data_IF_074077996423
#
_entry.id   IF_074077996423
#
_cell.length_a   1.000
_cell.length_b   1.000
_cell.length_c   1.000
_cell.angle_alpha   90.00
_cell.angle_beta   90.00
_cell.angle_gamma   90.00
#
_symmetry.space_group_name_H-M   'P 1'
#
loop_
_entity.id
_entity.type
_entity.pdbx_description
1 polymer ?
#
# COMPACT_ATOMS: atom_id res chain seq x y z
N UNK A 1 17.33 42.92 -41.76
CA UNK A 1 15.89 42.55 -41.47
C UNK A 1 16.06 41.33 -42.15
N UNK A 2 16.25 40.18 -41.55
CA UNK A 2 16.63 38.90 -42.23
C UNK A 2 14.63 38.52 -41.04
N UNK A 3 14.08 37.80 -42.27
CA UNK A 3 12.85 37.09 -41.80
C UNK A 3 12.99 35.85 -41.24
N UNK A 4 13.02 35.49 -39.59
CA UNK A 4 12.99 34.11 -39.66
C UNK A 4 11.96 33.73 -39.80
N UNK A 5 11.93 32.49 -40.70
CA UNK A 5 10.30 31.35 -40.96
C UNK A 5 10.33 30.43 -39.65
N UNK A 6 9.17 30.90 -38.82
CA UNK A 6 8.59 29.64 -38.30
C UNK A 6 8.25 28.24 -38.66
N UNK A 7 9.09 27.55 -38.99
CA UNK A 7 8.14 26.25 -39.82
C UNK A 7 7.45 25.71 -37.85
N UNK A 8 6.15 25.13 -38.09
CA UNK A 8 5.54 24.90 -37.24
C UNK A 8 6.17 23.26 -36.85
N UNK A 9 5.84 22.63 -35.67
CA UNK A 9 6.33 21.80 -35.11
C UNK A 9 6.12 20.55 -35.46
N UNK A 10 7.23 19.72 -35.92
CA UNK A 10 6.45 18.27 -37.14
C UNK A 10 5.63 17.36 -36.10
N UNK A 11 4.43 17.14 -36.47
CA UNK A 11 3.69 16.57 -36.15
C UNK A 11 3.73 14.89 -35.89
N UNK A 12 3.74 14.56 -34.50
CA UNK A 12 4.46 13.28 -34.23
C UNK A 12 3.73 11.87 -35.30
N UNK A 13 4.86 11.30 -35.31
CA UNK A 13 4.02 10.12 -36.62
C UNK A 13 2.56 9.37 -36.26
N UNK A 14 2.07 8.38 -36.98
CA UNK A 14 0.73 8.06 -36.90
C UNK A 14 1.22 6.72 -36.05
N UNK A 15 1.13 6.16 -34.33
CA UNK A 15 0.87 5.14 -34.39
C UNK A 15 1.12 3.73 -35.24
N UNK A 16 2.10 3.11 -35.21
CA UNK A 16 2.12 2.01 -36.27
C UNK A 16 1.41 1.02 -36.09
N UNK A 17 0.57 1.04 -35.01
CA UNK A 17 -0.70 -0.49 -34.67
C UNK A 17 -1.92 0.26 -34.63
N UNK A 18 -2.94 -0.34 -34.80
CA UNK A 18 -4.26 -0.18 -34.34
C UNK A 18 -4.56 0.60 -33.28
N UNK A 19 -5.39 1.03 -32.90
CA UNK A 19 -5.70 1.36 -31.47
C UNK A 19 -6.09 0.77 -30.85
N UNK A 20 -5.32 -0.20 -29.73
CA UNK A 20 -5.85 -1.32 -28.72
C UNK A 20 -6.91 -0.45 -28.13
N UNK A 21 -7.74 -1.21 -27.28
CA UNK A 21 -8.84 -0.86 -26.63
C UNK A 21 -8.30 -0.36 -24.89
N UNK A 22 -8.36 0.54 -24.30
CA UNK A 22 -7.83 0.53 -22.83
C UNK A 22 -8.78 -0.40 -21.99
N UNK A 23 -7.50 -0.99 -21.18
CA UNK A 23 -7.93 -1.54 -19.62
C UNK A 23 -7.41 -0.79 -18.54
N UNK A 24 -8.23 -0.33 -17.69
CA UNK A 24 -7.62 0.38 -16.47
C UNK A 24 -7.78 -1.30 -15.30
N UNK A 25 -6.55 -1.35 -14.87
CA UNK A 25 -6.18 -2.64 -13.89
C UNK A 25 -5.94 -1.76 -12.54
N UNK A 26 -6.97 -2.30 -11.54
CA UNK A 26 -7.29 -0.96 -10.09
C UNK A 26 -5.88 -2.01 -9.44
N UNK A 27 -4.86 -2.21 -9.50
CA UNK A 27 -3.99 -2.72 -8.81
C UNK A 27 -2.75 -2.00 -9.18
N UNK A 28 -1.68 -1.76 -8.20
CA UNK A 28 -0.15 -1.61 -8.71
C UNK A 28 0.27 -2.36 -9.72
N UNK A 29 1.16 -1.65 -10.58
CA UNK A 29 1.67 -2.48 -11.91
C UNK A 29 3.41 -3.15 -11.35
N UNK A 30 3.40 -4.02 -11.14
CA UNK A 30 4.77 -4.94 -11.07
C UNK A 30 6.20 -3.60 -11.57
N UNK A 31 6.71 -3.39 -10.47
CA UNK A 31 7.72 -2.39 -10.89
C UNK A 31 9.23 -3.45 -11.47
N UNK A 32 9.42 -4.82 -11.51
CA UNK A 32 10.69 -5.63 -11.62
C UNK A 32 10.63 -5.98 -12.65
N UNK A 33 9.63 -6.26 -13.52
CA UNK A 33 9.58 -6.60 -15.53
C UNK A 33 8.04 -6.30 -15.35
N UNK A 34 7.82 -6.52 -16.80
CA UNK A 34 6.91 -6.97 -17.59
C UNK A 34 5.49 -7.54 -16.69
N UNK A 35 4.48 -6.25 -16.35
CA UNK A 35 3.09 -6.77 -15.56
C UNK A 35 2.69 -7.99 -16.27
N UNK A 36 1.85 -8.86 -15.55
CA UNK A 36 1.74 -10.29 -16.53
C UNK A 36 0.50 -10.14 -16.63
N UNK A 37 -0.33 -9.06 -16.65
CA UNK A 37 -1.77 -8.51 -16.81
C UNK A 37 -1.65 -7.33 -18.02
N UNK A 38 -0.51 -6.89 -18.14
CA UNK A 38 -0.08 -6.13 -19.29
C UNK A 38 0.37 -7.01 -20.64
N UNK A 39 1.11 -7.89 -20.36
CA UNK A 39 1.41 -8.82 -21.50
C UNK A 39 0.25 -9.99 -21.51
N UNK A 40 -0.76 -10.25 -21.00
CA UNK A 40 -1.57 -10.32 -21.00
C UNK A 40 -2.91 -10.07 -22.41
N UNK A 41 -2.82 -8.86 -21.52
CA UNK A 41 -3.80 -7.78 -22.19
C UNK A 41 -3.60 -7.37 -23.91
N UNK A 42 -1.58 -7.38 -23.71
CA UNK A 42 -1.22 -7.24 -25.25
C UNK A 42 -1.57 -8.01 -26.21
N UNK A 43 -1.44 -9.45 -25.93
CA UNK A 43 -1.83 -10.29 -26.62
C UNK A 43 -3.33 -10.61 -26.86
N UNK A 44 -3.62 -10.05 -25.91
CA UNK A 44 -5.51 -10.00 -26.69
C UNK A 44 -5.96 -9.00 -27.32
N UNK A 45 -4.73 -7.65 -27.81
CA UNK A 45 -4.64 -6.36 -28.59
C UNK A 45 -5.47 -5.58 -27.53
N UNK A 46 -5.30 -5.42 -26.13
CA UNK A 46 -5.81 -4.61 -25.45
C UNK A 46 -4.29 -3.85 -25.09
N UNK A 47 -4.73 -2.41 -24.30
CA UNK A 47 -3.85 -1.50 -24.18
C UNK A 47 -4.29 -1.54 -22.39
N UNK A 48 -3.28 -1.90 -21.55
CA UNK A 48 -2.87 -2.11 -20.32
C UNK A 48 -3.17 -0.48 -19.31
N UNK A 49 -3.73 -0.02 -18.56
CA UNK A 49 -3.10 1.02 -17.66
C UNK A 49 -3.46 0.56 -15.80
N UNK A 50 -2.48 1.23 -15.01
CA UNK A 50 -2.30 0.91 -13.87
C UNK A 50 -2.67 1.77 -13.11
N UNK A 51 -3.44 1.73 -11.96
CA UNK A 51 -3.90 2.54 -10.63
C UNK A 51 -4.24 1.79 -9.45
N UNK A 52 -2.93 1.98 -8.56
CA UNK A 52 -3.10 1.60 -7.70
C UNK A 52 -4.05 2.10 -6.50
N UNK A 53 -4.60 1.36 -5.78
CA UNK A 53 -5.74 1.87 -4.78
C UNK A 53 -5.88 1.54 -3.47
N UNK A 54 -5.05 0.53 -3.28
CA UNK A 54 -4.69 0.36 -1.64
C UNK A 54 -3.23 0.15 -1.59
N UNK A 55 -2.80 1.12 -0.44
CA UNK A 55 -1.76 1.44 0.14
C UNK A 55 -1.44 0.56 1.11
N UNK A 56 -0.29 0.44 1.83
CA UNK A 56 0.43 0.01 3.07
C UNK A 56 0.61 0.64 4.15
N UNK A 57 0.38 1.04 5.20
CA UNK A 57 0.87 1.88 6.71
C UNK A 57 1.45 0.93 7.87
N UNK A 58 2.81 1.25 8.81
CA UNK A 58 2.75 0.53 9.53
C UNK A 58 1.76 0.77 10.55
N UNK A 59 2.34 -0.80 11.76
CA UNK A 59 1.31 -0.77 12.23
C UNK A 59 1.67 -1.36 13.68
N UNK A 60 1.49 -1.31 14.50
CA UNK A 60 2.30 -2.04 16.01
C UNK A 60 3.75 -1.39 16.40
N UNK A 61 3.72 0.20 15.93
CA UNK A 61 5.29 0.31 16.25
C UNK A 61 5.29 0.55 17.79
N UNK A 62 4.73 0.46 18.78
CA UNK A 62 4.60 1.07 20.05
C UNK A 62 4.78 -0.96 20.69
N UNK A 63 4.30 -1.60 19.71
CA UNK A 63 4.58 -3.10 20.43
C UNK A 63 6.15 -3.46 19.51
N UNK A 64 6.37 -3.01 19.07
CA UNK A 64 7.62 -3.69 18.04
C UNK A 64 9.21 -3.18 19.04
N UNK A 65 8.76 -1.58 19.46
CA UNK A 65 9.82 -0.32 20.52
C UNK A 65 9.87 -1.14 21.53
N UNK A 66 8.71 -1.66 22.17
CA UNK A 66 8.93 -2.58 23.40
C UNK A 66 9.21 -3.88 23.22
N UNK A 67 8.93 -5.10 22.36
CA UNK A 67 9.75 -6.13 21.68
C UNK A 67 10.99 -5.80 21.80
N UNK A 68 11.40 -4.92 21.01
CA UNK A 68 13.18 -4.67 20.76
C UNK A 68 13.76 -4.18 21.92
N UNK A 69 13.13 -3.68 23.36
CA UNK A 69 13.20 -2.90 24.30
C UNK A 69 14.01 -4.65 25.15
N UNK A 70 13.41 -5.30 24.88
CA UNK A 70 13.01 -6.71 25.61
C UNK A 70 14.93 -6.86 25.06
N UNK A 71 15.47 -7.92 26.47
CA UNK A 71 16.68 -8.79 25.40
C UNK A 71 16.45 -9.62 23.90
N UNK A 72 17.29 -9.39 23.32
CA UNK A 72 17.77 -10.42 22.65
C UNK A 72 17.56 -11.55 22.99
N UNK A 73 17.77 -12.59 23.99
CA UNK A 73 18.28 -13.74 24.86
C UNK A 73 16.51 -14.38 24.80
N UNK A 74 15.79 -13.62 24.70
CA UNK A 74 14.26 -14.27 24.95
C UNK A 74 13.88 -15.11 23.34
N UNK A 75 14.61 -14.74 22.66
CA UNK A 75 14.27 -14.95 21.04
C UNK A 75 14.65 -16.30 20.06
N UNK A 76 14.30 -16.93 19.54
CA UNK A 76 15.19 -18.08 19.22
C UNK A 76 15.38 -17.04 17.53
N UNK A 77 14.66 -16.20 17.46
CA UNK A 77 15.02 -15.73 15.66
C UNK A 77 13.79 -15.01 15.26
N UNK A 78 14.14 -14.62 13.95
CA UNK A 78 13.16 -13.41 13.36
C UNK A 78 12.93 -13.81 12.51
N UNK A 79 11.45 -13.80 11.64
CA UNK A 79 10.15 -14.22 10.73
C UNK A 79 10.21 -13.44 9.72
N UNK A 80 10.53 -12.96 8.62
CA UNK A 80 10.04 -11.80 7.55
C UNK A 80 9.27 -12.55 6.48
N UNK A 81 8.22 -12.42 5.82
CA UNK A 81 7.20 -12.44 5.10
C UNK A 81 7.28 -11.68 3.84
N UNK A 82 7.67 -10.12 4.15
CA UNK A 82 6.93 -8.81 3.36
C UNK A 82 8.40 -7.98 3.48
N UNK A 83 8.77 -7.52 2.30
CA UNK A 83 9.69 -6.30 2.33
C UNK A 83 9.00 -5.18 3.52
N UNK A 84 7.84 -5.03 3.27
CA UNK A 84 6.89 -3.98 4.15
C UNK A 84 7.03 -4.11 5.75
N UNK A 85 7.30 -5.69 6.41
CA UNK A 85 7.27 -5.95 7.36
C UNK A 85 9.03 -5.29 7.90
N UNK A 86 9.80 -5.51 7.48
CA UNK A 86 11.16 -4.99 7.49
C UNK A 86 11.55 -3.41 7.79
N UNK A 87 10.50 -2.56 6.42
CA UNK A 87 10.15 -1.09 6.63
C UNK A 87 9.57 -1.00 8.03
N UNK A 88 8.72 -1.32 8.11
CA UNK A 88 8.12 -1.00 9.20
C UNK A 88 8.94 -0.93 10.91
N UNK A 89 9.27 -2.11 10.45
CA UNK A 89 10.10 -2.00 12.37
C UNK A 89 11.04 -1.29 12.15
N UNK A 90 11.83 -0.49 10.64
CA UNK A 90 13.02 0.63 10.61
C UNK A 90 12.06 1.97 10.87
N UNK A 91 10.88 2.00 10.36
CA UNK A 91 10.04 2.79 10.90
C UNK A 91 9.82 3.14 12.65
N UNK A 92 9.50 2.19 13.66
CA UNK A 92 9.28 1.97 14.53
C UNK A 92 10.44 2.28 15.54
N UNK A 93 11.52 1.83 14.94
CA UNK A 93 13.07 2.23 15.55
C UNK A 93 13.87 3.26 15.26
N UNK A 94 13.70 3.79 14.01
CA UNK A 94 13.82 5.60 13.91
C UNK A 94 13.50 6.14 15.16
N UNK A 95 14.68 7.11 15.39
CA UNK A 95 14.47 7.73 17.04
C UNK A 95 13.28 9.02 16.44
N UNK A 96 12.35 8.86 17.00
CA UNK A 96 11.17 10.15 17.30
C UNK A 96 11.82 11.60 17.05
N UNK A 97 12.86 12.25 16.21
CA UNK A 97 13.85 13.18 15.56
C UNK A 97 13.16 13.62 14.46
N UNK A 98 12.06 14.60 14.37
CA UNK A 98 12.28 15.09 12.90
C UNK A 98 10.97 14.66 12.26
N UNK A 99 9.39 15.05 12.46
CA UNK A 99 8.25 14.48 11.81
C UNK A 99 8.58 15.28 10.48
N UNK A 100 8.93 14.63 9.12
CA UNK A 100 8.51 15.27 7.97
C UNK A 100 7.71 14.22 7.10
N UNK A 101 6.45 14.30 7.10
CA UNK A 101 5.71 13.80 5.49
C UNK A 101 6.27 14.82 4.65
N UNK A 102 7.27 14.27 3.73
CA UNK A 102 7.83 14.17 2.32
C UNK A 102 9.06 13.82 2.26
N UNK A 103 9.39 12.46 1.30
CA UNK A 103 10.59 12.88 0.75
C UNK A 103 10.75 11.44 0.80
N UNK A 104 10.01 10.94 -0.43
CA UNK A 104 9.86 9.99 -1.97
C UNK A 104 10.55 11.14 -3.24
N UNK A 105 11.76 10.29 -3.68
CA UNK A 105 12.55 11.31 -4.57
C UNK A 105 14.06 11.59 -3.78
N UNK A 106 14.73 11.91 -3.78
CA UNK A 106 15.96 11.62 -4.62
C UNK A 106 17.54 10.96 -4.58
N UNK A 107 18.08 10.43 -4.93
CA UNK A 107 19.76 11.10 -4.73
C UNK A 107 20.36 11.01 -3.43
N UNK A 108 20.72 9.76 -3.06
CA UNK A 108 22.42 10.56 -1.85
C UNK A 108 22.66 8.58 -1.28
N UNK A 109 23.66 8.10 -1.72
CA UNK A 109 23.96 6.85 -0.95
C UNK A 109 24.39 7.26 0.20
N UNK A 110 23.96 7.86 1.50
CA UNK A 110 24.86 7.47 2.97
C UNK A 110 24.20 6.77 3.50
N UNK A 111 25.23 5.52 3.92
CA UNK A 111 25.23 4.63 4.46
C UNK A 111 24.65 4.82 6.27
N UNK A 112 23.56 5.17 5.69
CA UNK A 112 22.81 5.57 7.29
C UNK A 112 22.85 3.53 8.40
N UNK A 113 23.87 3.93 9.19
CA UNK A 113 23.93 3.15 9.93
C UNK A 113 22.94 1.93 10.38
N UNK A 114 22.58 0.86 10.72
CA UNK A 114 21.34 -0.14 10.80
C UNK A 114 20.73 0.27 11.40
N UNK A 115 20.06 0.86 12.07
CA UNK A 115 18.43 1.24 12.24
C UNK A 115 18.53 0.25 13.52
N UNK A 116 18.35 -1.06 13.40
CA UNK A 116 18.21 -1.81 14.00
C UNK A 116 19.77 -2.73 14.80
N UNK A 117 18.75 -2.33 16.42
CA UNK A 117 20.43 -2.80 17.74
C UNK A 117 20.89 -3.58 17.33
N UNK A 118 22.09 -3.31 17.45
CA UNK A 118 23.52 -4.34 17.24
C UNK A 118 23.26 -5.84 18.12
N UNK A 119 22.82 -5.87 19.18
CA UNK A 119 22.40 -6.99 20.27
C UNK A 119 21.56 -7.83 19.64
N UNK A 120 20.39 -7.46 18.37
CA UNK A 120 19.08 -7.96 17.59
C UNK A 120 19.80 -8.74 16.45
N UNK A 121 21.44 -7.79 16.18
CA UNK A 121 21.54 -8.88 14.36
C UNK A 121 22.45 -9.92 14.73
N UNK A 122 22.58 -10.55 15.86
CA UNK A 122 23.08 -12.01 15.87
C UNK A 122 22.13 -13.02 15.77
N UNK A 123 20.81 -12.77 15.89
CA UNK A 123 19.38 -13.61 15.59
C UNK A 123 19.55 -14.16 14.27
N UNK A 124 19.53 -15.35 14.25
CA UNK A 124 19.19 -15.83 13.05
C UNK A 124 17.73 -14.83 12.09
N UNK A 125 17.84 -14.70 11.09
CA UNK A 125 16.56 -13.89 10.63
C UNK A 125 16.26 -14.90 8.84
N UNK A 126 15.13 -15.20 9.07
CA UNK A 126 14.26 -15.79 8.14
C UNK A 126 13.50 -15.28 6.87
N UNK A 127 13.52 -15.65 5.91
CA UNK A 127 12.75 -14.46 4.96
C UNK A 127 11.99 -15.12 3.49
N UNK A 128 10.82 -15.17 3.09
CA UNK A 128 10.61 -15.47 2.04
C UNK A 128 10.72 -14.21 0.51
N UNK A 129 11.35 -14.96 -0.22
CA UNK A 129 11.74 -14.47 -1.29
C UNK A 129 12.77 -13.10 -1.20
N UNK A 130 13.65 -13.11 -2.75
CA UNK A 130 14.67 -12.31 -2.54
C UNK A 130 14.42 -10.79 -2.20
N UNK A 131 13.34 -9.88 -2.28
CA UNK A 131 12.85 -8.60 -2.12
C UNK A 131 12.85 -8.54 -0.45
N UNK A 132 12.62 -9.53 0.15
CA UNK A 132 12.07 -9.42 1.50
C UNK A 132 13.67 -9.83 1.93
N UNK A 133 14.66 -10.68 1.64
CA UNK A 133 15.74 -10.87 2.23
C UNK A 133 16.76 -9.64 2.22
N UNK A 134 16.57 -9.38 0.91
CA UNK A 134 17.94 -8.09 0.40
C UNK A 134 17.16 -6.77 1.50
N UNK A 135 15.83 -6.81 2.17
CA UNK A 135 15.41 -5.51 2.99
C UNK A 135 16.15 -5.69 4.32
N UNK A 136 16.05 -7.54 4.90
CA UNK A 136 16.17 -8.04 5.80
C UNK A 136 17.99 -7.48 5.97
N UNK A 137 18.51 -8.22 4.83
CA UNK A 137 20.04 -7.65 5.04
C UNK A 137 20.48 -6.33 4.66
N UNK A 138 19.92 -5.55 4.00
CA UNK A 138 20.03 -4.17 4.21
C UNK A 138 19.87 -3.08 5.72
N UNK A 139 18.91 -3.94 6.48
CA UNK A 139 18.36 -3.86 7.87
C UNK A 139 19.52 -3.90 8.88
N UNK A 140 20.59 -5.04 8.44
CA UNK A 140 21.92 -5.39 9.42
C UNK A 140 21.46 -6.54 10.28
N UNK A 141 20.45 -6.96 10.04
CA UNK A 141 20.25 -8.86 10.31
C UNK A 141 20.96 -9.76 9.40
N UNK A 142 21.56 -10.65 10.77
CA UNK A 142 22.05 -12.26 10.31
C UNK A 142 21.29 -12.99 9.77
N UNK A 143 21.44 -13.27 8.42
CA UNK A 143 20.59 -14.32 7.67
C UNK A 143 21.11 -15.73 8.52
N UNK A 144 19.88 -16.50 8.39
CA UNK A 144 20.04 -18.01 8.65
C UNK A 144 20.66 -18.62 7.91
N UNK A 145 21.93 -19.28 8.28
CA UNK A 145 22.63 -19.77 6.71
C UNK A 145 23.89 -18.65 6.41
N UNK A 146 24.54 -18.21 7.21
CA UNK A 146 25.99 -17.77 6.18
C UNK A 146 26.91 -18.81 7.25
N UNK A 147 27.09 -20.36 7.62
CA UNK A 147 28.68 -20.79 7.50
C UNK A 147 28.70 -21.91 6.66
N UNK A 148 29.73 -21.83 5.88
CA UNK A 148 29.80 -23.01 4.67
C UNK A 148 28.75 -22.65 3.05
N UNK A 149 28.96 -21.21 2.71
CA UNK A 149 29.43 -21.34 1.13
C UNK A 149 29.64 -19.89 0.48
N UNK A 150 31.10 -19.77 0.70
CA UNK A 150 31.40 -18.71 -0.31
C UNK A 150 31.53 -19.46 -1.46
N UNK A 151 30.15 -18.83 -2.80
CA UNK A 151 30.43 -19.46 -4.10
C UNK A 151 31.96 -18.33 -3.87
N UNK A 152 33.04 -18.72 -5.25
CA UNK A 152 34.05 -17.69 -5.74
C UNK A 152 33.36 -16.90 -6.57
N UNK A 153 33.56 -15.64 -6.65
CA UNK A 153 32.81 -14.84 -6.88
C UNK A 153 32.52 -13.64 -6.53
N UNK A 154 32.18 -13.57 -5.38
CA UNK A 154 31.93 -12.09 -4.09
C UNK A 154 30.43 -11.94 -4.26
N UNK A 155 29.56 -12.46 -4.59
CA UNK A 155 28.17 -12.27 -4.69
C UNK A 155 27.52 -13.31 -3.67
N UNK A 156 27.79 -13.28 -2.30
CA UNK A 156 26.88 -13.80 -1.53
C UNK A 156 25.29 -13.89 -1.84
N UNK A 157 24.94 -15.27 -3.04
CA UNK A 157 23.14 -15.20 -3.07
C UNK A 157 22.52 -15.24 -1.89
N UNK A 158 21.78 -14.54 -1.25
CA UNK A 158 20.77 -14.69 -0.08
C UNK A 158 20.08 -16.14 -0.40
N UNK A 159 19.98 -17.12 0.29
CA UNK A 159 19.16 -18.39 0.34
C UNK A 159 17.85 -17.85 1.03
N UNK A 160 17.12 -17.57 0.56
CA UNK A 160 15.79 -17.30 0.85
C UNK A 160 15.01 -18.36 0.36
N UNK A 161 13.64 -18.10 1.45
CA UNK A 161 12.53 -19.77 1.64
C UNK A 161 12.05 -19.17 0.03
N UNK A 162 11.73 -19.94 -0.58
CA UNK A 162 10.88 -19.98 -1.81
C UNK A 162 9.02 -19.40 -1.58
N UNK A 163 8.96 -19.97 -0.98
CA UNK A 163 7.54 -19.94 -0.08
C UNK A 163 7.78 -20.11 1.17
N UNK A 164 6.23 -20.00 2.13
CA UNK A 164 6.02 -19.80 3.58
C UNK A 164 6.04 -21.63 3.98
N UNK A 165 6.09 -22.94 3.12
CA UNK A 165 6.15 -23.84 3.66
C UNK A 165 7.76 -24.33 4.01
N UNK A 166 8.64 -24.21 2.57
CA UNK A 166 9.96 -23.70 2.44
C UNK A 166 10.41 -23.27 3.76
N UNK A 167 9.98 -21.94 4.25
CA UNK A 167 10.01 -21.38 5.35
C UNK A 167 9.67 -22.32 6.86
N UNK A 168 8.99 -22.58 7.02
CA UNK A 168 8.26 -23.56 8.00
C UNK A 168 9.78 -24.57 8.41
N UNK A 169 10.08 -24.97 7.03
CA UNK A 169 10.91 -26.12 7.17
C UNK A 169 12.19 -26.05 7.70
N UNK A 170 12.93 -24.81 7.33
CA UNK A 170 13.79 -24.34 7.58
C UNK A 170 14.12 -23.70 9.47
N UNK A 171 13.03 -23.11 9.77
CA UNK A 171 12.57 -22.55 11.24
C UNK A 171 12.91 -23.98 12.00
N UNK A 172 11.95 -24.93 11.66
CA UNK A 172 11.70 -26.45 12.18
C UNK A 172 13.28 -27.08 12.50
N UNK A 173 13.67 -26.95 11.28
CA UNK A 173 15.15 -27.54 11.33
C UNK A 173 16.00 -26.88 11.99
N UNK A 174 16.06 -25.13 12.14
CA UNK A 174 17.12 -24.62 13.21
C UNK A 174 16.78 -24.64 14.33
N UNK A 175 15.28 -24.76 15.00
CA UNK A 175 14.54 -25.29 16.27
C UNK A 175 15.16 -26.45 16.71
N UNK A 176 15.47 -27.45 15.69
CA UNK A 176 15.70 -28.85 16.65
C UNK A 176 17.04 -29.33 16.60
N UNK A 177 18.10 -27.98 15.67
CA UNK A 177 19.14 -27.96 16.11
C UNK A 177 19.60 -27.04 17.32
N UNK A 178 18.77 -26.55 18.06
CA UNK A 178 18.54 -25.65 19.19
C UNK A 178 19.23 -26.47 20.87
N UNK A 179 19.62 -25.87 21.66
CA UNK A 179 19.80 -26.63 22.72
C UNK A 179 18.54 -27.02 23.29
N UNK A 180 18.27 -27.47 24.80
CA UNK A 180 17.13 -27.44 25.35
C UNK A 180 16.76 -26.26 25.77
N UNK A 181 17.34 -25.52 26.71
CA UNK A 181 16.95 -23.97 27.10
C UNK A 181 16.56 -23.33 26.06
N UNK A 182 16.83 -23.72 25.35
CA UNK A 182 16.85 -22.05 23.83
C UNK A 182 15.54 -23.00 22.92
N UNK A 183 14.72 -24.21 23.16
CA UNK A 183 13.91 -24.85 22.50
C UNK A 183 12.46 -23.79 23.24
N UNK A 184 12.46 -23.37 24.54
CA UNK A 184 11.38 -23.09 24.91
C UNK A 184 11.26 -20.98 24.26
N UNK A 185 12.19 -20.82 23.67
CA UNK A 185 11.99 -19.62 23.01
C UNK A 185 11.34 -19.22 21.83
N UNK A 186 10.54 -18.07 21.62
CA UNK A 186 9.79 -17.87 20.23
C UNK A 186 10.31 -17.19 19.20
N UNK A 187 10.20 -17.38 18.27
CA UNK A 187 10.56 -16.81 17.47
C UNK A 187 9.81 -15.36 17.07
N UNK A 188 9.84 -14.15 16.71
CA UNK A 188 9.46 -13.29 16.00
C UNK A 188 8.66 -12.98 14.71
N UNK A 189 7.49 -13.30 14.93
CA UNK A 189 6.70 -13.16 13.21
C UNK A 189 6.47 -11.90 13.46
N UNK A 190 6.99 -11.16 12.15
CA UNK A 190 6.53 -9.76 11.97
C UNK A 190 6.12 -9.44 10.84
N UNK A 191 4.16 -9.78 10.99
CA UNK A 191 3.05 -10.01 10.02
C UNK A 191 3.10 -8.64 9.52
N UNK A 192 1.88 -9.06 8.46
CA UNK A 192 1.12 -7.62 7.85
C UNK A 192 -0.32 -8.31 8.34
N UNK A 193 -1.68 -7.48 8.27
CA UNK A 193 -2.76 -7.77 8.45
C UNK A 193 -3.33 -8.74 7.63
N UNK A 194 -2.93 -8.95 6.64
CA UNK A 194 -3.55 -9.76 5.64
C UNK A 194 -2.28 -11.29 5.47
N UNK A 195 -1.93 -11.65 6.68
CA UNK A 195 -1.15 -12.48 6.05
C UNK A 195 -1.54 -14.30 6.29
N UNK A 196 -1.36 -15.04 5.14
CA UNK A 196 -1.75 -16.30 5.52
C UNK A 196 -1.11 -16.85 6.65
N UNK A 197 -2.18 -17.81 6.90
CA UNK A 197 -1.96 -19.07 8.24
C UNK A 197 -1.29 -20.17 8.15
N UNK A 198 -0.69 -20.41 7.06
CA UNK A 198 0.16 -21.56 6.47
C UNK A 198 1.38 -21.55 7.00
N UNK A 199 2.11 -20.64 7.55
CA UNK A 199 3.59 -20.45 8.25
C UNK A 199 3.40 -20.92 10.07
N UNK A 200 2.43 -19.62 10.66
CA UNK A 200 2.00 -20.02 11.78
C UNK A 200 1.33 -21.54 12.62
N UNK A 201 0.57 -22.30 11.29
CA UNK A 201 -0.24 -23.47 11.59
C UNK A 201 1.29 -25.04 11.61
N UNK A 202 1.88 -24.59 10.61
CA UNK A 202 2.74 -25.10 10.18
C UNK A 202 4.05 -25.06 11.74
N UNK A 203 4.31 -24.07 11.80
CA UNK A 203 5.42 -24.03 13.04
C UNK A 203 4.50 -24.30 14.59
N UNK A 204 3.39 -24.16 14.48
CA UNK A 204 2.77 -24.74 15.87
C UNK A 204 2.24 -26.25 15.95
N UNK A 205 2.43 -26.84 14.57
CA UNK A 205 1.83 -28.36 14.31
C UNK A 205 3.08 -28.76 14.91
N UNK A 206 4.49 -28.17 14.41
CA UNK A 206 5.56 -28.72 14.93
C UNK A 206 6.51 -28.24 16.21
N UNK A 207 5.16 -27.67 17.29
CA UNK A 207 5.66 -27.27 18.79
C UNK A 207 6.78 -26.42 18.47
N UNK A 208 6.95 -25.81 17.57
CA UNK A 208 7.73 -24.62 17.32
C UNK A 208 6.88 -23.02 17.95
N UNK A 209 7.70 -22.66 19.07
CA UNK A 209 6.85 -21.27 19.89
C UNK A 209 7.07 -19.89 18.86
N UNK A 210 5.91 -19.31 18.70
CA UNK A 210 5.73 -18.11 17.65
C UNK A 210 5.17 -17.22 18.77
N UNK A 211 5.89 -16.01 18.24
CA UNK A 211 5.04 -14.37 18.67
C UNK A 211 5.18 -13.53 17.69
N UNK A 212 3.47 -13.68 16.72
CA UNK A 212 3.21 -12.68 16.18
C UNK A 212 3.18 -10.94 16.65
N UNK A 213 3.80 -10.24 15.56
CA UNK A 213 3.60 -9.35 15.18
C UNK A 213 3.14 -8.49 13.98
N UNK A 214 1.62 -7.52 14.60
CA UNK A 214 1.26 -7.12 13.15
C UNK A 214 1.96 -6.04 13.06
N UNK A 215 3.14 -5.74 11.84
CA UNK A 215 4.10 -4.65 11.77
C UNK A 215 3.06 -3.75 10.78
N UNK A 216 2.80 -4.53 9.67
CA UNK A 216 2.02 -3.26 9.26
C UNK A 216 0.63 -3.85 8.26
N UNK A 217 -0.36 -2.82 7.93
CA UNK A 217 -1.45 -3.28 7.97
C UNK A 217 -2.02 -2.43 5.75
N UNK A 218 -2.77 -3.29 5.40
CA UNK A 218 -3.16 -2.78 4.22
C UNK A 218 -3.99 -1.73 4.05
N UNK A 219 -3.80 -0.75 3.75
CA UNK A 219 -4.72 0.28 3.77
C UNK A 219 -5.50 0.81 2.83
N UNK A 220 -6.47 1.09 2.23
CA UNK A 220 -6.81 2.52 1.16
C UNK A 220 -6.34 3.25 0.77
N UNK A 221 -6.05 3.85 -0.22
CA UNK A 221 -5.61 4.60 -0.51
C UNK A 221 -6.31 5.90 -0.67
N UNK A 222 -6.22 7.41 -0.46
CA UNK A 222 -7.30 8.41 -0.40
C UNK A 222 -7.79 8.48 -1.67
N UNK A 223 -9.14 8.94 -1.74
CA UNK A 223 -9.77 8.94 -3.11
C UNK A 223 -9.51 10.08 -4.03
N UNK A 224 -8.58 11.02 -2.97
CA UNK A 224 -8.12 12.79 -4.04
C UNK A 224 -6.56 11.46 -4.64
N UNK A 225 -5.75 10.89 -3.80
CA UNK A 225 -4.82 10.37 -4.76
C UNK A 225 -4.95 9.32 -5.92
N UNK A 226 -6.04 8.73 -5.90
CA UNK A 226 -6.79 7.64 -6.73
C UNK A 226 -6.99 8.60 -8.09
N UNK A 227 -7.89 9.74 -7.70
CA UNK A 227 -8.65 10.66 -8.38
C UNK A 227 -7.41 11.31 -9.49
N UNK A 228 -6.60 11.42 -8.61
CA UNK A 228 -5.00 12.40 -9.43
C UNK A 228 -4.31 11.08 -10.45
N UNK A 229 -4.05 10.26 -10.15
CA UNK A 229 -3.45 9.09 -10.64
C UNK A 229 -4.78 8.53 -11.72
N UNK A 230 -5.85 8.61 -11.94
CA UNK A 230 -7.16 8.27 -12.91
C UNK A 230 -6.81 9.49 -14.26
N UNK A 231 -6.53 10.91 -13.37
CA UNK A 231 -6.09 11.89 -14.41
C UNK A 231 -4.69 11.96 -15.44
N UNK A 232 -3.95 11.47 -14.21
CA UNK A 232 -2.52 11.34 -14.93
C UNK A 232 -2.49 9.55 -16.03
N UNK A 233 -3.42 8.67 -16.24
CA UNK A 233 -3.59 7.92 -16.98
C UNK A 233 -4.64 8.25 -18.12
N UNK A 234 -5.25 8.97 -17.80
CA UNK A 234 -6.60 9.35 -18.84
C UNK A 234 -5.69 9.70 -20.39
N UNK A 235 -4.99 10.70 -20.18
CA UNK A 235 -4.30 11.21 -21.71
C UNK A 235 -3.49 9.80 -22.18
N UNK A 236 -3.27 8.93 -21.20
CA UNK A 236 -2.53 7.75 -21.94
C UNK A 236 -3.44 6.62 -22.94
N UNK A 237 -4.64 6.24 -22.12
CA UNK A 237 -5.86 5.34 -22.09
C UNK A 237 -6.36 6.49 -23.64
N UNK A 238 -6.19 7.21 -24.05
CA UNK A 238 -6.69 8.26 -25.34
C UNK A 238 -8.07 8.46 -25.27
N UNK A 239 -8.92 8.61 -23.94
CA UNK A 239 -9.99 8.65 -23.63
C UNK A 239 -10.47 7.42 -22.72
N UNK A 240 -11.91 7.04 -22.48
CA UNK A 240 -12.38 6.51 -21.42
C UNK A 240 -11.89 5.10 -21.15
N UNK A 241 -11.38 4.12 -20.24
CA UNK A 241 -11.42 2.49 -20.79
C UNK A 241 -12.61 2.11 -21.11
N UNK A 242 -12.09 1.25 -21.84
CA UNK A 242 -13.37 0.33 -22.10
C UNK A 242 -13.81 -0.76 -21.26
N UNK A 243 -12.67 -1.14 -20.37
CA UNK A 243 -12.90 -2.29 -19.38
C UNK A 243 -12.40 -1.58 -17.72
N UNK A 244 -13.07 -1.82 -16.79
CA UNK A 244 -12.20 -1.45 -15.52
C UNK A 244 -12.61 -2.93 -14.91
N UNK A 245 -11.27 -3.54 -14.30
CA UNK A 245 -10.58 -4.22 -13.85
C UNK A 245 -10.63 -4.22 -11.90
N UNK A 246 -11.01 -4.99 -11.34
CA UNK A 246 -11.21 -5.05 -9.48
C UNK A 246 -10.60 -6.16 -9.69
N UNK A 247 -9.86 -5.99 -8.46
CA UNK A 247 -8.63 -7.15 -8.12
C UNK A 247 -8.97 -7.58 -6.51
N UNK A 248 -9.62 -6.78 -5.47
CA UNK A 248 -10.69 -7.38 -4.45
C UNK A 248 -11.80 -6.46 -3.85
N UNK A 249 -12.15 -6.91 -3.11
CA UNK A 249 -13.74 -5.91 -2.61
C UNK A 249 -13.02 -4.96 -1.53
N UNK A 250 -12.02 -4.66 -0.93
CA UNK A 250 -11.67 -3.59 -0.31
C UNK A 250 -10.58 -2.69 -1.24
N UNK A 251 -10.05 -3.16 -2.41
CA UNK A 251 -9.53 -2.17 -3.66
C UNK A 251 -11.05 -1.65 -4.02
N UNK A 252 -11.90 -2.22 -4.27
CA UNK A 252 -13.25 -1.81 -4.42
C UNK A 252 -13.91 -0.28 -3.84
N UNK A 253 -13.92 -0.95 -2.60
CA UNK A 253 -14.46 0.17 -1.69
C UNK A 253 -13.29 1.36 -1.71
N UNK A 254 -12.06 1.05 -1.86
CA UNK A 254 -11.18 2.58 -1.74
C UNK A 254 -11.57 3.33 -3.62
N UNK A 255 -11.34 2.59 -4.32
CA UNK A 255 -11.80 3.21 -5.85
C UNK A 255 -13.06 3.85 -6.59
N UNK A 256 -14.16 3.41 -5.74
CA UNK A 256 -15.31 3.81 -6.19
C UNK A 256 -15.74 5.21 -6.24
N UNK A 257 -15.33 5.61 -4.97
CA UNK A 257 -15.51 7.07 -4.93
C UNK A 257 -14.67 8.00 -6.19
N UNK A 258 -13.33 7.49 -6.01
CA UNK A 258 -12.96 8.00 -6.84
C UNK A 258 -13.15 7.93 -8.50
N UNK A 259 -14.21 6.74 -8.79
CA UNK A 259 -14.41 6.16 -10.28
C UNK A 259 -15.88 7.08 -10.16
N UNK A 260 -16.32 7.18 -9.39
CA UNK A 260 -17.67 7.71 -9.26
C UNK A 260 -17.43 9.57 -9.50
N UNK A 261 -15.97 10.15 -8.87
CA UNK A 261 -15.96 11.46 -9.28
C UNK A 261 -15.27 11.83 -10.68
N UNK A 262 -14.70 10.70 -11.14
CA UNK A 262 -14.51 10.86 -12.48
C UNK A 262 -15.46 10.45 -13.70
N UNK A 263 -16.69 10.50 -13.56
CA UNK A 263 -17.48 9.78 -13.94
C UNK A 263 -17.51 8.51 -14.58
N UNK A 264 -16.68 7.75 -14.69
CA UNK A 264 -16.32 6.35 -15.02
C UNK A 264 -17.27 5.45 -14.92
N UNK A 265 -18.63 5.45 -13.60
CA UNK A 265 -19.60 4.64 -13.63
C UNK A 265 -20.47 4.62 -13.50
N UNK A 266 -20.58 5.82 -14.39
CA UNK A 266 -22.41 6.60 -15.33
C UNK A 266 -23.15 5.20 -15.84
N UNK A 267 -24.47 4.75 -15.58
CA UNK A 267 -25.25 3.51 -16.10
C UNK A 267 -25.74 3.94 -17.23
N UNK A 268 -25.05 4.77 -18.74
CA UNK A 268 -25.30 4.95 -19.54
C UNK A 268 -24.66 4.59 -20.66
N UNK A 269 -25.05 4.66 -22.14
CA UNK A 269 -24.08 3.76 -23.48
C UNK A 269 -22.58 4.35 -23.47
N UNK A 270 -21.91 3.78 -23.46
CA UNK A 270 -20.46 4.51 -23.43
C UNK A 270 -19.57 4.44 -22.17
N UNK A 271 -20.08 3.68 -20.51
CA UNK A 271 -19.54 3.55 -20.21
C UNK A 271 -18.56 1.99 -19.70
N UNK A 272 -17.79 2.05 -18.97
CA UNK A 272 -16.50 1.27 -19.39
C UNK A 272 -17.26 -0.10 -18.40
N UNK A 273 -17.22 -1.37 -19.14
CA UNK A 273 -17.73 -2.74 -18.50
C UNK A 273 -16.67 -3.17 -17.60
N UNK A 274 -17.20 -3.98 -16.23
CA UNK A 274 -16.25 -4.30 -15.10
C UNK A 274 -16.25 -5.89 -15.27
N UNK A 275 -14.98 -5.55 -14.88
CA UNK A 275 -14.26 -7.54 -14.68
C UNK A 275 -14.32 -7.46 -13.25
N UNK A 276 -13.82 -8.93 -12.73
CA UNK A 276 -13.64 -9.02 -11.32
C UNK A 276 -12.51 -10.33 -11.65
N UNK A 277 -11.72 -9.72 -10.70
CA UNK A 277 -10.70 -11.21 -10.78
C UNK A 277 -10.96 -12.34 -10.62
N UNK A 278 -11.81 -12.72 -9.38
CA UNK A 278 -12.46 -13.84 -8.97
C UNK A 278 -14.08 -13.60 -8.62
N UNK A 279 -14.76 -14.54 -7.76
CA UNK A 279 -15.82 -14.76 -7.59
C UNK A 279 -16.28 -13.60 -6.45
N UNK A 280 -14.82 -13.79 -5.10
CA UNK A 280 -15.64 -13.14 -4.30
C UNK A 280 -15.60 -11.78 -4.48
N UNK A 281 -14.57 -11.14 -5.22
CA UNK A 281 -14.61 -9.69 -5.57
C UNK A 281 -15.69 -9.95 -6.67
N UNK A 282 -16.21 -10.34 -7.34
CA UNK A 282 -17.72 -9.86 -7.87
C UNK A 282 -18.22 -9.83 -7.33
N UNK A 283 -19.01 -10.98 -6.25
CA UNK A 283 -19.53 -10.89 -5.39
C UNK A 283 -19.87 -9.46 -4.35
N UNK A 284 -18.52 -9.11 -4.11
CA UNK A 284 -18.46 -7.80 -3.06
C UNK A 284 -19.22 -6.60 -4.36
N UNK A 285 -18.66 -6.76 -5.49
CA UNK A 285 -18.86 -5.49 -6.60
C UNK A 285 -20.24 -5.50 -6.51
N UNK A 286 -21.40 -6.47 -6.67
CA UNK A 286 -22.55 -6.94 -6.81
C UNK A 286 -23.20 -6.34 -5.31
N UNK A 287 -22.82 -6.56 -4.30
CA UNK A 287 -23.33 -6.47 -2.99
C UNK A 287 -22.63 -5.06 -2.48
N UNK A 288 -22.17 -4.44 -3.06
CA UNK A 288 -21.46 -2.88 -2.65
C UNK A 288 -22.69 -1.94 -1.94
N UNK A 289 -22.74 -1.65 -0.60
CA UNK A 289 -23.66 -1.09 -0.27
C UNK A 289 -23.93 0.19 -0.44
N UNK A 290 -23.59 0.60 -0.87
CA UNK A 290 -23.41 2.48 -1.74
C UNK A 290 -23.39 2.55 -2.77
N UNK A 291 -22.99 1.32 -3.73
CA UNK A 291 -22.37 1.31 -5.21
C UNK A 291 -22.48 0.14 -5.74
N UNK A 292 -23.48 -0.51 -5.72
CA UNK A 292 -23.91 -1.77 -6.56
C UNK A 292 -23.27 -1.74 -7.91
N UNK A 293 -22.41 -2.67 -8.42
CA UNK A 293 -21.87 -2.55 -10.11
C UNK A 293 -22.22 -4.18 -10.76
N UNK A 294 -22.94 -3.66 -12.05
CA UNK A 294 -23.17 -5.10 -12.63
C UNK A 294 -21.79 -5.47 -13.17
N UNK A 295 -21.29 -6.43 -12.71
CA UNK A 295 -19.83 -7.36 -13.00
C UNK A 295 -20.49 -8.29 -14.49
N UNK A 296 -19.60 -7.89 -15.77
CA UNK A 296 -19.60 -8.29 -16.76
C UNK A 296 -18.79 -9.66 -17.19
N UNK A 297 -17.40 -9.50 -16.55
CA UNK A 297 -16.81 -10.61 -16.62
C UNK A 297 -16.39 -11.09 -15.13
N UNK A 298 -16.23 -12.20 -14.76
CA UNK A 298 -15.66 -12.90 -13.96
C UNK A 298 -14.88 -13.84 -14.01
N UNK A 299 -13.05 -13.92 -13.48
CA UNK A 299 -12.32 -14.72 -13.84
C UNK A 299 -13.06 -16.00 -12.91
N UNK A 300 -12.73 -17.26 -13.72
CA UNK A 300 -13.08 -18.35 -13.46
C UNK A 300 -11.43 -18.90 -12.14
N UNK A 301 -10.54 -18.30 -12.24
CA UNK A 301 -8.95 -18.29 -11.14
C UNK A 301 -8.58 -16.87 -11.66
N UNK A 302 -7.67 -16.50 -10.68
CA UNK A 302 -6.89 -15.59 -10.08
C UNK A 302 -5.67 -15.79 -11.09
N UNK A 303 -5.88 -15.60 -12.36
CA UNK A 303 -4.61 -15.51 -13.54
C UNK A 303 -4.86 -14.50 -14.31
N UNK A 304 -3.69 -14.22 -14.71
CA UNK A 304 -3.45 -13.07 -15.86
C UNK A 304 -4.37 -12.97 -17.59
N UNK A 305 -4.05 -14.33 -18.09
CA UNK A 305 -4.49 -14.95 -18.59
C UNK A 305 -5.64 -15.28 -19.08
N UNK A 306 -6.37 -15.66 -18.11
CA UNK A 306 -7.78 -16.39 -17.99
C UNK A 306 -8.47 -15.19 -17.91
N UNK A 307 -8.16 -14.17 -17.36
CA UNK A 307 -8.82 -13.08 -17.17
C UNK A 307 -8.91 -12.23 -18.20
N UNK A 308 -8.03 -12.00 -19.20
CA UNK A 308 -7.93 -11.48 -20.73
C UNK A 308 -8.66 -12.24 -21.19
N UNK A 309 -8.59 -13.75 -21.47
CA UNK A 309 -9.49 -14.19 -22.44
C UNK A 309 -10.66 -14.07 -22.27
N UNK A 310 -11.28 -14.39 -21.12
CA UNK A 310 -12.33 -14.62 -20.96
C UNK A 310 -13.09 -12.72 -21.07
N UNK A 311 -12.58 -11.72 -21.04
CA UNK A 311 -12.69 -10.06 -21.35
C UNK A 311 -12.57 -10.46 -22.72
N UNK A 312 -11.84 -11.02 -24.18
CA UNK A 312 -11.72 -10.87 -25.33
C UNK A 312 -12.96 -11.76 -25.68
N UNK A 313 -13.17 -12.69 -25.29
CA UNK A 313 -14.35 -13.58 -25.23
C UNK A 313 -16.28 -12.40 -25.41
N UNK A 314 -15.85 -12.39 -24.27
CA UNK A 314 -17.04 -11.12 -23.88
C UNK A 314 -17.15 -10.13 -24.79
N UNK A 315 -16.10 -9.58 -25.01
CA UNK A 315 -16.47 -8.34 -26.21
C UNK A 315 -16.66 -9.47 -27.95
N UNK A 316 -15.95 -9.90 -28.05
CA UNK A 316 -16.09 -11.07 -29.35
C UNK A 316 -18.03 -11.57 -29.25
N UNK A 317 -18.33 -11.49 -28.46
CA UNK A 317 -19.46 -12.15 -28.49
C UNK A 317 -20.47 -10.96 -28.39
N UNK A 318 -20.23 -9.19 -28.23
CA UNK A 318 -21.16 -8.45 -28.48
C UNK A 318 -20.82 -7.97 -29.65
N UNK A 319 -19.44 -8.02 -30.34
CA UNK A 319 -19.38 -8.06 -31.53
C UNK A 319 -20.68 -8.98 -33.15
N UNK A 320 -20.92 -10.07 -32.20
CA UNK A 320 -21.69 -10.61 -32.79
C UNK A 320 -22.85 -10.68 -32.78
N UNK A 321 -23.53 -10.10 -31.52
CA UNK A 321 -24.76 -9.39 -31.18
C UNK A 321 -25.11 -7.80 -31.72
N UNK A 322 -24.17 -7.63 -32.27
CA UNK A 322 -24.30 -6.28 -32.56
C UNK A 322 -24.63 -5.16 -31.82
N UNK A 323 -24.00 -5.62 -30.84
CA UNK A 323 -24.04 -4.79 -29.77
C UNK A 323 -22.58 -4.17 -28.99
N UNK A 324 -21.80 -4.55 -29.69
CA UNK A 324 -20.50 -3.63 -29.62
C UNK A 324 -20.38 -2.24 -30.26
N UNK A 325 -20.30 -1.31 -29.82
CA UNK A 325 -20.45 0.08 -29.69
C UNK A 325 -18.55 0.02 -29.48
N UNK A 326 -17.93 0.82 -30.52
CA UNK A 326 -16.62 0.98 -31.18
C UNK A 326 -16.38 2.38 -29.95
N UNK A 327 -17.78 3.58 -30.16
CA UNK A 327 -17.26 4.90 -29.80
C UNK A 327 -17.25 4.85 -28.50
N UNK A 328 -16.46 4.96 -27.46
CA UNK A 328 -16.19 5.10 -26.18
C UNK A 328 -15.41 6.43 -26.07
N UNK A 329 -16.09 7.36 -26.50
CA UNK A 329 -15.43 8.79 -26.36
C UNK A 329 -16.52 9.46 -25.12
N UNK A 330 -16.31 9.43 -23.78
CA UNK A 330 -16.66 10.49 -23.43
C UNK A 330 -16.18 12.01 -23.94
N UNK A 331 -16.60 12.43 -24.48
CA UNK A 331 -16.84 14.16 -24.99
C UNK A 331 -15.82 14.68 -23.79
N UNK A 332 -14.85 15.49 -24.15
CA UNK A 332 -13.72 16.13 -23.64
C UNK A 332 -14.10 17.34 -21.99
N UNK A 333 -15.65 17.04 -22.12
CA UNK A 333 -16.03 17.70 -21.07
C UNK A 333 -16.63 16.78 -19.82
N UNK A 334 -15.83 15.82 -19.65
CA UNK A 334 -15.53 15.29 -18.27
C UNK A 334 -14.79 16.42 -17.69
N UNK A 335 -14.74 17.15 -17.26
CA UNK A 335 -14.09 18.49 -16.50
C UNK A 335 -13.49 17.24 -15.56
N UNK A 336 -12.42 17.00 -15.37
CA UNK A 336 -11.43 17.57 -14.30
C UNK A 336 -11.61 18.97 -13.91
N UNK A 337 -12.65 19.31 -13.36
CA UNK A 337 -12.57 20.78 -12.60
C UNK A 337 -11.89 20.76 -11.80
N UNK A 338 -10.41 21.18 -11.27
CA UNK A 338 -10.17 20.86 -10.15
C UNK A 338 -11.53 22.30 -9.44
N UNK A 339 -11.39 21.17 -8.38
CA UNK A 339 -12.24 22.27 -7.22
C UNK A 339 -10.84 23.33 -6.59
N UNK A 340 -11.29 24.26 -7.07
CA UNK A 340 -10.96 25.19 -6.20
C UNK A 340 -9.46 25.40 -5.81
N UNK A 341 -8.41 25.44 -6.17
CA UNK A 341 -6.98 25.52 -5.82
C UNK A 341 -6.43 27.19 -6.03
N UNK A 342 -7.60 28.28 -6.33
CA UNK A 342 -7.46 29.52 -6.31
C UNK A 342 -7.76 29.94 -4.64
N UNK A 343 -7.28 29.66 -3.69
CA UNK A 343 -7.40 30.29 -2.56
C UNK A 343 -6.25 31.88 -3.20
N UNK A 344 -6.61 32.83 -3.83
CA UNK A 344 -6.15 34.32 -3.87
C UNK A 344 -5.58 34.33 -2.41
N UNK A 345 -4.14 34.57 -2.41
CA UNK A 345 -3.55 35.46 -1.28
C UNK A 345 -3.33 36.25 -1.95
N UNK A 346 -3.60 38.13 -0.82
CA UNK A 346 -3.66 38.51 -1.40
C UNK A 346 -2.26 39.23 -1.72
N UNK A 347 -1.46 39.53 -2.81
CA UNK A 347 -0.66 40.37 -2.50
C UNK A 347 -0.74 41.65 -2.90
N UNK A 348 0.21 42.31 -1.65
CA UNK A 348 -0.29 43.88 -0.97
C UNK A 348 0.83 44.61 -2.74
N UNK A 349 -0.07 45.65 -3.02
CA UNK A 349 0.81 46.47 -4.27
C UNK A 349 2.20 46.77 -3.84
N UNK A 350 2.86 47.41 -4.72
CA UNK A 350 3.96 48.33 -4.55
C UNK A 350 3.19 49.54 -4.38
N UNK A 351 3.96 50.60 -3.44
CA UNK A 351 3.78 51.89 -3.28
C UNK A 351 5.29 52.26 -3.18
N UNK A 352 5.68 53.01 -4.11
CA UNK A 352 6.94 53.78 -4.34
C UNK A 352 6.89 55.39 -4.12
N UNK A 353 7.36 55.45 -2.99
CA UNK A 353 7.78 56.74 -2.91
C UNK A 353 8.63 57.27 -1.37
N UNK A 354 10.21 57.66 -1.45
CA UNK A 354 10.89 58.94 -0.96
C UNK A 354 10.25 59.27 0.54
N UNK A 355 11.02 59.28 1.36
CA UNK A 355 11.96 60.24 2.12
C UNK A 355 12.53 59.31 2.98
N UNK A 356 13.58 60.14 3.65
CA UNK A 356 14.68 59.58 4.54
C UNK A 356 14.39 61.48 5.74
N UNK A 357 14.35 61.16 7.11
CA UNK A 357 14.74 61.15 7.96
C UNK A 357 14.50 61.18 9.56
N UNK A 358 15.10 61.35 10.50
CA UNK A 358 15.21 61.62 12.06
C UNK A 358 16.01 60.68 12.85
N UNK A 359 17.09 59.91 13.19
CA UNK A 359 17.69 60.55 14.47
C UNK A 359 16.82 59.97 15.78
N UNK A 360 17.61 58.83 16.35
CA UNK A 360 17.88 59.18 18.03
C UNK A 360 17.43 58.30 18.92
N UNK A 361 18.33 57.50 19.78
CA UNK A 361 19.31 57.09 20.76
C UNK A 361 18.05 57.56 22.09
N UNK A 362 18.22 56.33 23.17
CA UNK A 362 18.94 56.47 24.28
C UNK A 362 18.23 54.75 24.91
N UNK A 363 19.24 53.97 25.46
CA UNK A 363 19.46 53.59 26.91
C UNK A 363 18.39 53.55 27.96
N UNK A 364 18.37 52.23 29.15
CA UNK A 364 19.03 51.63 29.34
C UNK A 364 18.60 51.00 30.40
N UNK A 365 18.95 49.91 30.78
CA UNK A 365 19.52 48.71 32.28
C UNK A 365 18.51 47.85 32.64
N UNK A 366 18.72 46.85 32.44
CA UNK A 366 18.70 46.11 34.10
C UNK A 366 17.80 44.76 34.35
N UNK A 367 17.69 43.98 34.06
CA UNK A 367 17.76 42.41 34.83
C UNK A 367 17.50 42.55 36.31
N UNK A 368 17.59 41.74 37.17
CA UNK A 368 16.95 40.62 37.14
C UNK A 368 15.98 39.60 37.89
N UNK A 369 15.52 38.53 38.56
CA UNK A 369 14.70 37.36 39.46
C UNK A 369 14.09 37.53 40.33
N UNK A 370 12.74 36.86 40.55
CA UNK A 370 12.78 36.22 41.49
C UNK A 370 11.35 35.33 41.94
N UNK A 371 11.73 34.26 42.41
CA UNK A 371 11.07 32.97 43.05
C UNK A 371 9.39 33.79 43.99
N UNK A 372 8.46 32.70 43.73
CA UNK A 372 8.00 32.51 44.90
C UNK A 372 6.37 32.07 45.01
N UNK A 373 6.28 30.46 45.24
CA UNK A 373 4.72 30.70 46.15
C UNK A 373 3.34 30.13 45.25
N UNK A 374 3.30 28.70 45.57
CA UNK A 374 2.31 28.02 46.85
C UNK A 374 0.72 28.40 46.96
N UNK A 375 0.61 26.93 46.45
CA UNK A 375 -0.71 26.75 47.39
C UNK A 375 -2.21 27.50 46.95
N UNK A 376 -3.37 26.91 46.58
CA UNK A 376 -4.57 26.12 47.30
C UNK A 376 -4.88 24.93 46.69
N UNK A 377 -5.40 23.84 47.37
CA UNK A 377 -6.38 23.09 47.28
C UNK A 377 -8.13 23.49 47.65
N UNK A 378 -9.02 22.87 47.05
CA UNK A 378 -10.50 22.17 47.54
C UNK A 378 -11.08 21.39 46.37
N UNK A 379 -11.70 20.38 46.49
CA UNK A 379 -12.93 19.70 46.58
C UNK A 379 -13.64 19.61 45.66
N UNK A 380 -14.30 18.64 44.99
CA UNK A 380 -15.82 18.41 44.22
C UNK A 380 -16.17 17.61 43.51
N UNK A 381 -16.15 16.12 44.06
CA UNK A 381 -16.62 15.01 43.31
C UNK A 381 -17.74 14.37 44.56
N UNK A 382 -18.30 13.52 44.15
CA UNK A 382 -19.23 12.96 42.97
C UNK A 382 -20.96 13.31 43.87
N UNK A 383 -21.65 12.92 42.58
CA UNK A 383 -22.97 11.51 42.85
C UNK A 383 -23.93 12.13 42.19
N UNK A 384 -24.13 10.34 41.07
CA UNK A 384 -25.35 9.39 41.01
C UNK A 384 -26.45 10.27 39.85
N UNK A 385 -27.63 9.64 38.77
CA UNK A 385 -27.51 8.39 38.94
C UNK A 385 -28.69 8.33 37.29
N UNK A 386 -28.31 7.53 36.80
CA UNK A 386 -28.98 5.98 36.61
C UNK A 386 -30.52 6.36 35.94
N UNK A 387 -30.24 5.50 34.74
CA UNK A 387 -31.57 4.93 33.81
C UNK A 387 -31.00 3.53 32.99
N UNK A 388 -30.76 2.90 33.56
CA UNK A 388 -31.82 1.29 33.54
C UNK A 388 -31.95 0.82 32.54
N UNK A 389 -31.34 -0.34 32.29
CA UNK A 389 -31.61 -1.98 31.68
C UNK A 389 -33.54 -2.49 31.84
N UNK A 390 -33.62 -3.00 30.76
CA UNK A 390 -34.30 -4.81 31.09
C UNK A 390 -35.55 -4.73 30.18
N UNK A 391 -35.29 -6.02 29.08
CA UNK A 391 -35.64 -7.25 29.39
C UNK A 391 -36.41 -7.39 28.61
N UNK A 392 -36.39 -9.08 27.75
CA UNK A 392 -36.07 -10.28 27.89
C UNK A 392 -36.03 -11.27 27.22
N UNK A 393 -35.46 -12.58 27.17
CA UNK A 393 -35.64 -14.07 26.35
C UNK A 393 -36.17 -14.37 25.68
N UNK A 394 -36.51 -15.34 24.64
CA UNK A 394 -35.31 -16.44 24.70
C UNK A 394 -35.91 -17.39 23.65
N UNK A 395 -35.32 -17.86 23.22
CA UNK A 395 -35.63 -20.10 22.57
C UNK A 395 -34.51 -20.08 22.00
N UNK A 396 -33.99 -21.28 22.29
CA UNK A 396 -33.00 -22.32 22.01
C UNK A 396 -33.88 -23.64 21.66
N UNK A 397 -33.80 -24.54 20.59
CA UNK A 397 -34.10 -25.81 20.73
C UNK A 397 -32.98 -26.18 19.24
N UNK A 398 -32.99 -27.41 20.03
CA UNK A 398 -32.21 -28.65 19.39
C UNK A 398 -32.58 -29.41 18.14
N UNK A 399 -32.33 -29.49 16.90
CA UNK A 399 -32.80 -30.76 16.67
C UNK A 399 -31.83 -31.14 15.63
N UNK A 400 -30.81 -32.54 16.02
CA UNK A 400 -29.95 -33.77 15.93
C UNK A 400 -30.65 -34.75 14.99
N UNK A 401 -30.64 -35.65 14.37
CA UNK A 401 -31.04 -36.72 13.47
C UNK A 401 -32.08 -36.62 12.12
N UNK A 402 -31.53 -36.91 11.07
CA UNK A 402 -30.98 -37.64 10.55
C UNK A 402 -30.09 -38.32 9.02
#
# INVERSE_FOLDING_TARGET
MSRRNFSPPASRPPPTHPPRLPVLFLRARDAASADQYEAAAATCGYAAEFVEVLTWRPRGAERLRQVFAESERRWAGLVFTSSRAVRSLRFALAEEGEGSEDREQEGGEEEKAPVVPARWRSLPAFAVGRKTAESVQAAGFRQWAAATTTLPGGSADWDCAVDAAALAERIIKDHAEKEDSDRDLPYLFLAGDKRRDSLPAALSSAGVPLREVCAYETAPRAAADIERDLARAYPRMRGAPSWIVFFSPSGADAALPALHGAGLLRNEDGCPRIAAIGATTAAGLRKHPAHPLTVSVTASRPAAAVLLDEIARFDELLKLRGRFNRRYCPSPTIAFAPKNLSGRFPIPKPQSSLRIAGGDVATVRRKPDLAGGAVDQMSGEPLLAVLAESVFRAVDEDLVVQ
#
